data_IF_203033590095
#
_entry.id   IF_203033590095
#
_cell.length_a   1.000
_cell.length_b   1.000
_cell.length_c   1.000
_cell.angle_alpha   90.00
_cell.angle_beta   90.00
_cell.angle_gamma   90.00
#
_symmetry.space_group_name_H-M   'P 1'
#
loop_
_entity.id
_entity.type
_entity.pdbx_description
1 polymer ?
#
# COMPACT_ATOMS: atom_id res chain seq x y z
N UNK A 1 -66.62 -58.49 -23.14
CA UNK A 1 -65.15 -58.13 -22.94
C UNK A 1 -66.10 -56.80 -22.81
N UNK A 2 -65.75 -56.24 -22.01
CA UNK A 2 -64.52 -55.51 -21.13
C UNK A 2 -64.69 -54.61 -21.50
N UNK A 3 -65.27 -53.56 -20.46
CA UNK A 3 -64.40 -52.27 -19.22
C UNK A 3 -63.92 -50.64 -20.08
N UNK A 4 -65.08 -49.96 -19.82
CA UNK A 4 -64.70 -48.82 -19.44
C UNK A 4 -62.84 -48.30 -19.12
N UNK A 5 -62.51 -47.43 -19.62
CA UNK A 5 -61.27 -46.62 -19.08
C UNK A 5 -61.29 -45.10 -19.44
N UNK A 6 -60.88 -44.70 -18.82
CA UNK A 6 -60.49 -43.93 -17.51
C UNK A 6 -59.70 -42.60 -17.86
N UNK A 7 -59.88 -41.64 -17.32
CA UNK A 7 -59.55 -40.14 -17.05
C UNK A 7 -58.04 -40.20 -16.62
N UNK A 8 -57.08 -39.63 -17.39
CA UNK A 8 -56.27 -39.09 -16.11
C UNK A 8 -56.00 -37.60 -16.77
N UNK A 9 -56.34 -36.34 -16.00
CA UNK A 9 -55.53 -35.12 -16.12
C UNK A 9 -54.66 -35.08 -15.22
N UNK A 10 -53.26 -35.15 -15.92
CA UNK A 10 -52.06 -34.64 -15.27
C UNK A 10 -52.01 -33.34 -14.75
N UNK A 11 -51.42 -33.74 -13.65
CA UNK A 11 -51.88 -32.50 -12.56
C UNK A 11 -50.44 -31.34 -12.76
N UNK A 12 -50.93 -30.34 -12.30
CA UNK A 12 -49.87 -29.38 -12.58
C UNK A 12 -49.21 -28.76 -11.69
N UNK A 13 -47.50 -29.27 -11.71
CA UNK A 13 -47.07 -29.37 -10.20
C UNK A 13 -46.62 -27.65 -10.38
N UNK A 14 -47.13 -26.91 -8.99
CA UNK A 14 -46.98 -25.71 -8.54
C UNK A 14 -45.30 -25.36 -8.43
N UNK A 15 -44.35 -24.89 -9.43
CA UNK A 15 -43.01 -24.29 -9.47
C UNK A 15 -42.90 -23.67 -8.39
N UNK A 16 -42.26 -23.78 -7.42
CA UNK A 16 -41.62 -23.55 -6.13
C UNK A 16 -40.99 -23.07 -6.75
N UNK A 17 -40.85 -21.32 -6.34
CA UNK A 17 -39.83 -20.27 -6.68
C UNK A 17 -39.00 -20.60 -5.13
N UNK A 18 -38.31 -21.19 -5.05
CA UNK A 18 -36.86 -21.15 -4.20
C UNK A 18 -36.62 -20.00 -4.33
N UNK A 19 -37.44 -18.60 -3.31
CA UNK A 19 -36.02 -17.50 -3.58
C UNK A 19 -34.84 -18.27 -2.10
N UNK A 20 -33.82 -17.91 -3.23
CA UNK A 20 -32.62 -18.10 -2.33
C UNK A 20 -32.20 -16.37 -1.68
N UNK A 21 -31.55 -17.05 -0.32
CA UNK A 21 -31.17 -15.23 0.23
C UNK A 21 -29.85 -14.70 -0.57
N UNK A 22 -30.48 -13.81 -0.41
CA UNK A 22 -29.74 -12.52 -0.79
C UNK A 22 -28.11 -13.04 -0.97
N UNK A 23 -27.19 -13.04 -1.52
CA UNK A 23 -26.32 -12.41 -1.49
C UNK A 23 -25.73 -11.23 -1.93
N UNK A 24 -25.61 -9.86 -1.39
CA UNK A 24 -25.57 -8.39 -1.76
C UNK A 24 -24.39 -8.55 -1.93
N UNK A 25 -23.54 -8.41 -2.88
CA UNK A 25 -22.16 -8.43 -3.47
C UNK A 25 -21.80 -7.12 -3.84
N UNK A 26 -22.80 -6.66 -3.77
CA UNK A 26 -22.69 -5.09 -3.96
C UNK A 26 -21.44 -4.07 -3.25
N UNK A 27 -20.30 -4.28 -3.72
CA UNK A 27 -19.61 -2.85 -3.97
C UNK A 27 -17.34 -3.52 -4.95
N UNK A 28 -17.83 -4.22 -5.97
CA UNK A 28 -16.64 -4.43 -6.45
C UNK A 28 -16.52 -3.37 -7.32
N UNK A 29 -16.49 -2.17 -7.43
CA UNK A 29 -15.80 -1.18 -8.53
C UNK A 29 -14.56 -2.09 -9.58
N UNK A 30 -15.30 -2.70 -10.39
CA UNK A 30 -14.48 -3.66 -10.88
C UNK A 30 -13.24 -2.53 -11.64
N UNK A 31 -12.39 -2.95 -11.65
CA UNK A 31 -10.98 -2.08 -11.99
C UNK A 31 -11.02 -2.31 -13.46
N UNK A 32 -11.20 -1.43 -13.69
CA UNK A 32 -11.05 -1.25 -15.55
C UNK A 32 -9.55 -1.66 -15.67
N UNK A 33 -8.55 -1.74 -15.26
CA UNK A 33 -7.01 -2.45 -15.06
C UNK A 33 -7.30 -3.95 -15.50
N UNK A 34 -6.80 -4.20 -16.51
CA UNK A 34 -6.69 -5.58 -16.83
C UNK A 34 -5.51 -6.20 -15.38
N UNK A 35 -4.37 -5.91 -15.28
CA UNK A 35 -3.58 -6.12 -14.35
C UNK A 35 -4.28 -6.13 -12.96
N UNK A 36 -5.08 -5.03 -12.65
CA UNK A 36 -5.69 -5.15 -11.43
C UNK A 36 -6.97 -6.30 -10.92
N UNK A 37 -7.61 -6.63 -12.33
CA UNK A 37 -8.28 -7.67 -12.04
C UNK A 37 -7.97 -9.14 -12.22
N UNK A 38 -6.65 -9.54 -13.16
CA UNK A 38 -5.89 -10.59 -12.62
C UNK A 38 -5.42 -10.72 -11.72
N UNK A 39 -5.06 -9.18 -10.74
CA UNK A 39 -4.16 -9.76 -8.98
C UNK A 39 -5.84 -9.46 -8.36
N UNK A 40 -6.79 -9.03 -8.27
CA UNK A 40 -7.68 -9.47 -8.11
C UNK A 40 -8.18 -10.86 -7.48
N UNK A 41 -8.45 -11.21 -8.67
CA UNK A 41 -8.81 -12.77 -9.34
C UNK A 41 -7.95 -13.32 -8.29
N UNK A 42 -6.64 -13.68 -8.70
CA UNK A 42 -5.87 -14.72 -8.38
C UNK A 42 -5.45 -14.63 -6.52
N UNK A 43 -5.99 -13.44 -5.95
CA UNK A 43 -5.92 -13.37 -4.38
C UNK A 43 -7.04 -13.78 -4.04
N UNK A 44 -8.28 -13.58 -4.80
CA UNK A 44 -9.59 -14.54 -4.65
C UNK A 44 -9.48 -15.92 -4.12
N UNK A 45 -9.03 -16.19 -5.74
CA UNK A 45 -8.46 -17.83 -5.92
C UNK A 45 -7.53 -18.55 -4.66
N UNK A 46 -6.58 -17.88 -4.12
CA UNK A 46 -5.43 -18.16 -3.60
C UNK A 46 -6.40 -18.17 -2.11
N UNK A 47 -7.17 -17.43 -1.38
CA UNK A 47 -7.40 -17.27 -0.47
C UNK A 47 -9.00 -18.10 -0.29
N UNK A 48 -9.53 -18.07 -0.94
CA UNK A 48 -11.13 -19.01 -1.22
C UNK A 48 -10.29 -20.76 -1.75
N UNK A 49 -9.12 -21.26 -2.03
CA UNK A 49 -8.91 -22.31 -1.78
C UNK A 49 -8.29 -22.89 -0.35
N UNK A 50 -7.20 -21.44 0.16
CA UNK A 50 -6.94 -21.71 1.82
C UNK A 50 -7.89 -22.11 2.12
N UNK A 51 -8.96 -21.06 3.04
CA UNK A 51 -10.21 -21.29 3.45
C UNK A 51 -10.86 -22.88 2.91
N UNK A 52 -11.19 -22.89 1.63
CA UNK A 52 -11.79 -24.21 1.57
C UNK A 52 -11.12 -25.65 2.37
N UNK A 53 -9.60 -25.37 2.11
CA UNK A 53 -8.49 -26.53 2.82
C UNK A 53 -8.46 -26.07 4.29
N UNK A 54 -8.85 -24.76 4.65
CA UNK A 54 -8.49 -25.07 6.83
C UNK A 54 -9.67 -24.87 6.79
N UNK A 55 -10.76 -25.01 6.13
CA UNK A 55 -11.98 -24.90 6.99
C UNK A 55 -12.02 -23.65 7.72
N UNK A 56 -11.41 -22.54 7.79
CA UNK A 56 -11.55 -21.29 8.57
C UNK A 56 -11.82 -20.44 7.58
N UNK A 57 -12.94 -19.83 7.99
CA UNK A 57 -13.10 -18.41 7.21
C UNK A 57 -12.06 -17.03 6.70
N UNK A 58 -11.76 -16.91 7.81
CA UNK A 58 -10.40 -16.02 8.30
C UNK A 58 -8.82 -16.28 7.69
N UNK A 59 -9.39 -17.36 7.02
CA UNK A 59 -7.82 -17.62 6.38
C UNK A 59 -7.45 -16.97 5.51
N UNK A 60 -6.06 -16.11 5.17
CA UNK A 60 -5.72 -15.21 4.13
C UNK A 60 -4.22 -15.58 3.72
N UNK A 61 -4.25 -15.58 2.44
CA UNK A 61 -2.98 -15.49 2.16
C UNK A 61 -1.87 -14.36 2.57
N UNK A 62 -0.61 -14.77 3.16
CA UNK A 62 0.21 -13.95 3.82
C UNK A 62 1.30 -13.99 2.89
N UNK A 63 2.48 -12.97 2.89
CA UNK A 63 3.32 -12.24 1.76
C UNK A 63 4.37 -12.70 2.22
N UNK A 64 4.31 -12.18 3.62
CA UNK A 64 5.48 -11.88 4.12
C UNK A 64 6.64 -13.05 4.16
N UNK A 65 7.67 -13.02 4.71
CA UNK A 65 8.61 -14.21 5.20
C UNK A 65 7.99 -15.03 6.24
N UNK A 66 7.88 -14.32 7.17
CA UNK A 66 7.39 -14.19 8.87
C UNK A 66 5.82 -14.99 8.64
N UNK A 67 5.24 -14.08 7.85
CA UNK A 67 3.74 -14.02 7.88
C UNK A 67 3.33 -15.47 7.11
N UNK A 68 4.06 -15.92 6.32
CA UNK A 68 4.35 -17.01 5.18
C UNK A 68 4.14 -17.92 6.04
N UNK A 69 5.32 -18.20 7.06
CA UNK A 69 5.54 -19.37 7.43
C UNK A 69 5.09 -19.39 8.74
N UNK A 70 4.22 -18.46 9.70
CA UNK A 70 3.91 -18.60 10.80
C UNK A 70 2.72 -19.12 10.59
N UNK A 71 1.52 -18.20 9.59
CA UNK A 71 0.32 -18.61 9.30
C UNK A 71 0.00 -19.12 8.48
N UNK A 72 0.57 -19.54 7.13
CA UNK A 72 -0.02 -20.39 6.06
C UNK A 72 0.47 -22.00 6.25
N UNK A 73 1.94 -21.88 6.74
CA UNK A 73 2.52 -22.88 6.84
C UNK A 73 2.42 -23.68 8.46
N UNK A 74 2.70 -23.06 9.23
CA UNK A 74 2.65 -23.22 10.82
C UNK A 74 1.30 -23.22 11.09
N UNK A 75 -0.05 -22.51 10.87
CA UNK A 75 -1.32 -22.21 11.75
C UNK A 75 -2.13 -23.20 10.70
N UNK A 76 -1.78 -22.79 9.49
CA UNK A 76 -3.08 -23.71 8.37
C UNK A 76 -2.26 -25.34 8.04
N UNK A 77 -1.22 -25.59 8.22
CA UNK A 77 -0.53 -26.49 7.64
C UNK A 77 -0.98 -27.27 6.23
N UNK A 78 -0.54 -25.84 5.37
CA UNK A 78 0.22 -25.86 4.03
C UNK A 78 0.76 -25.07 3.48
N UNK A 79 1.09 -25.53 2.25
CA UNK A 79 2.80 -24.79 1.48
C UNK A 79 2.02 -24.66 0.00
N UNK A 80 2.36 -23.50 0.00
CA UNK A 80 2.83 -23.38 -1.54
C UNK A 80 3.67 -23.78 -2.57
N UNK A 81 3.08 -24.73 -3.55
CA UNK A 81 4.63 -25.62 -4.18
C UNK A 81 4.34 -25.16 -5.49
N UNK A 82 5.70 -25.55 -6.36
CA UNK A 82 5.69 -24.95 -7.36
C UNK A 82 4.95 -23.58 -8.15
N UNK A 83 5.74 -22.65 -7.07
CA UNK A 83 5.85 -21.39 -7.57
C UNK A 83 6.91 -20.88 -8.48
N UNK A 84 7.10 -20.23 -9.80
CA UNK A 84 7.74 -20.22 -10.52
C UNK A 84 9.21 -19.10 -9.69
N UNK A 85 10.08 -19.81 -10.04
CA UNK A 85 12.09 -19.94 -9.45
C UNK A 85 12.21 -18.21 -10.16
N UNK A 86 11.92 -17.79 -11.09
CA UNK A 86 11.99 -16.54 -11.90
C UNK A 86 11.09 -15.23 -11.35
N UNK A 87 10.07 -16.06 -10.55
CA UNK A 87 8.78 -14.90 -10.08
C UNK A 87 9.72 -14.84 -8.30
N UNK A 88 9.30 -13.29 -8.07
CA UNK A 88 9.94 -13.01 -6.83
C UNK A 88 8.44 -13.67 -5.79
N UNK A 89 8.74 -14.50 -4.81
CA UNK A 89 7.15 -14.61 -4.14
C UNK A 89 6.86 -13.22 -3.16
N UNK A 90 6.17 -12.67 -3.54
CA UNK A 90 5.97 -11.50 -2.31
C UNK A 90 4.28 -11.04 -2.68
N UNK A 91 4.01 -9.61 -2.31
CA UNK A 91 2.34 -9.52 -2.58
C UNK A 91 2.16 -8.99 -3.93
N UNK A 92 1.09 -9.40 -4.55
CA UNK A 92 0.85 -9.45 -5.80
C UNK A 92 0.78 -7.98 -6.51
N UNK A 93 0.79 -6.70 -5.46
CA UNK A 93 0.85 -5.79 -6.19
C UNK A 93 2.17 -5.02 -5.74
N UNK A 94 3.20 -5.92 -5.51
CA UNK A 94 4.41 -5.25 -5.62
C UNK A 94 4.99 -6.36 -6.77
N UNK A 95 4.89 -7.22 -7.65
CA UNK A 95 5.48 -7.60 -8.77
C UNK A 95 5.32 -6.34 -9.66
N UNK A 96 6.49 -6.43 -10.41
CA UNK A 96 7.21 -6.08 -11.48
C UNK A 96 7.08 -6.84 -12.81
N UNK A 97 6.86 -6.04 -14.01
CA UNK A 97 6.21 -6.44 -15.02
C UNK A 97 4.93 -6.58 -15.96
N UNK A 98 4.22 -6.22 -15.22
CA UNK A 98 2.68 -5.49 -15.35
C UNK A 98 1.74 -6.84 -15.35
N UNK A 99 0.60 -6.92 -16.23
CA UNK A 99 -0.13 -7.68 -16.56
C UNK A 99 0.32 -9.68 -16.63
N UNK A 100 1.41 -9.33 -17.05
CA UNK A 100 2.48 -10.57 -17.66
C UNK A 100 2.14 -11.42 -16.80
N UNK A 101 2.90 -11.42 -15.79
CA UNK A 101 3.57 -11.85 -14.86
C UNK A 101 1.96 -12.71 -13.72
N UNK A 102 1.58 -11.81 -13.62
CA UNK A 102 -0.01 -12.33 -13.27
C UNK A 102 -0.64 -13.03 -14.36
N UNK A 103 -0.73 -13.40 -15.40
CA UNK A 103 -1.42 -14.38 -15.95
C UNK A 103 -0.81 -15.21 -16.22
N UNK A 104 0.85 -15.33 -16.14
CA UNK A 104 1.76 -16.60 -16.26
C UNK A 104 0.86 -17.35 -14.54
N UNK A 105 1.32 -16.45 -13.26
CA UNK A 105 0.84 -17.54 -12.65
C UNK A 105 -0.55 -17.89 -12.53
N UNK A 106 -1.28 -16.87 -12.57
CA UNK A 106 -2.73 -17.42 -13.27
C UNK A 106 -2.83 -18.58 -13.75
N UNK A 107 -1.94 -19.00 -15.01
CA UNK A 107 -2.41 -20.01 -15.64
C UNK A 107 -2.11 -21.16 -15.15
N UNK A 108 -0.93 -21.19 -14.03
CA UNK A 108 -0.22 -22.16 -13.65
C UNK A 108 -0.95 -22.47 -12.23
N UNK A 109 -1.97 -21.72 -11.47
CA UNK A 109 -3.20 -21.75 -10.55
C UNK A 109 -4.03 -22.84 -11.36
N UNK A 110 -4.39 -22.34 -12.76
CA UNK A 110 -5.79 -22.65 -12.86
C UNK A 110 -4.97 -24.26 -13.81
N UNK A 111 -4.29 -24.54 -14.07
CA UNK A 111 -3.68 -26.01 -14.52
C UNK A 111 -3.57 -26.63 -13.49
N UNK A 112 -3.51 -26.10 -12.14
CA UNK A 112 -3.37 -26.89 -10.91
C UNK A 112 -1.73 -27.45 -11.12
N UNK A 113 -0.69 -26.37 -11.47
CA UNK A 113 0.45 -26.26 -11.52
C UNK A 113 1.14 -25.74 -10.11
N UNK A 114 0.82 -24.81 -9.97
CA UNK A 114 0.87 -23.87 -8.60
C UNK A 114 -0.34 -24.40 -7.91
N UNK A 115 -0.23 -24.80 -6.95
CA UNK A 115 -1.24 -25.43 -5.69
C UNK A 115 -0.56 -25.04 -4.57
N UNK A 116 -1.35 -25.50 -3.65
CA UNK A 116 -1.37 -25.48 -1.78
C UNK A 116 -1.29 -27.41 -1.77
N UNK A 117 -0.21 -27.73 -1.24
CA UNK A 117 -0.43 -28.91 -0.73
C UNK A 117 0.09 -29.16 1.08
N UNK A 118 -0.01 -30.30 1.43
CA UNK A 118 -0.34 -30.12 2.93
C UNK A 118 1.46 -30.24 3.33
N UNK A 119 1.81 -29.15 4.20
CA UNK A 119 2.61 -28.96 4.85
C UNK A 119 2.81 -30.83 5.73
N UNK A 120 4.23 -30.89 5.84
CA UNK A 120 4.74 -31.93 5.97
C UNK A 120 5.51 -31.49 8.17
N UNK A 121 5.62 -32.70 8.53
CA UNK A 121 5.54 -31.95 10.30
C UNK A 121 7.16 -31.51 10.12
N UNK A 122 8.23 -31.71 9.32
CA UNK A 122 9.36 -30.88 9.32
C UNK A 122 9.36 -29.55 8.16
N UNK A 123 8.40 -29.45 7.70
CA UNK A 123 8.02 -28.11 7.42
C UNK A 123 7.36 -27.46 8.41
N UNK A 124 6.41 -27.27 9.04
CA UNK A 124 5.89 -26.52 10.28
C UNK A 124 6.78 -26.37 11.07
N UNK A 125 7.29 -27.33 11.55
CA UNK A 125 9.01 -26.87 12.60
C UNK A 125 9.95 -26.18 11.94
N UNK A 126 10.24 -26.20 10.62
CA UNK A 126 11.41 -25.28 9.83
C UNK A 126 10.70 -23.88 10.11
N UNK A 127 9.45 -23.90 9.72
CA UNK A 127 8.41 -22.44 9.79
C UNK A 127 8.50 -21.66 10.83
N UNK A 128 8.53 -22.57 12.28
CA UNK A 128 8.93 -21.73 13.42
C UNK A 128 10.58 -21.35 13.75
N UNK A 129 11.40 -22.00 13.45
CA UNK A 129 13.19 -22.17 13.28
C UNK A 129 13.29 -21.45 12.50
N UNK A 130 13.20 -20.86 11.45
CA UNK A 130 13.74 -20.54 10.27
C UNK A 130 13.01 -20.07 8.97
N UNK A 131 11.71 -19.18 8.93
CA UNK A 131 10.95 -18.83 8.05
C UNK A 131 11.76 -18.58 6.83
N UNK A 132 12.92 -18.79 6.01
CA UNK A 132 13.81 -18.12 5.05
C UNK A 132 13.33 -19.84 4.44
N UNK A 133 13.70 -21.15 5.19
CA UNK A 133 13.73 -22.26 4.94
C UNK A 133 12.16 -22.86 3.74
N UNK A 134 11.26 -22.56 4.67
CA UNK A 134 9.96 -22.48 4.13
C UNK A 134 9.02 -21.76 2.81
N UNK A 135 10.04 -20.90 2.74
CA UNK A 135 9.71 -19.56 1.43
C UNK A 135 9.93 -20.58 0.26
N UNK A 136 8.28 -20.12 -0.87
CA UNK A 136 8.73 -20.35 -1.88
C UNK A 136 9.97 -20.36 -2.90
N UNK A 137 10.48 -19.10 -2.81
CA UNK A 137 11.91 -18.77 -3.49
C UNK A 137 13.05 -17.79 -2.57
N UNK A 138 13.66 -18.04 -1.73
CA UNK A 138 14.12 -18.02 -1.05
C UNK A 138 15.46 -17.06 -1.61
N UNK A 139 16.01 -18.12 -2.60
CA UNK A 139 17.04 -17.02 -3.61
C UNK A 139 16.74 -15.96 -3.81
N UNK A 140 15.44 -15.42 -4.02
CA UNK A 140 15.23 -13.85 -4.96
C UNK A 140 14.77 -13.21 -3.36
N UNK A 141 15.09 -13.28 -2.09
CA UNK A 141 14.70 -12.41 -1.24
C UNK A 141 16.35 -11.35 -1.00
N UNK A 142 15.83 -10.57 -0.98
CA UNK A 142 16.75 -9.22 -0.77
C UNK A 142 17.60 -9.82 0.71
N UNK A 143 19.03 -10.16 0.36
CA UNK A 143 19.91 -10.62 1.06
C UNK A 143 19.74 -8.94 1.71
N UNK A 144 19.46 -9.36 3.15
CA UNK A 144 19.91 -8.10 4.26
C UNK A 144 21.21 -7.30 4.04
N UNK A 145 21.33 -7.16 2.96
CA UNK A 145 21.98 -5.18 2.55
C UNK A 145 21.33 -4.54 3.29
N UNK A 146 21.59 -4.18 4.63
CA UNK A 146 21.34 -2.91 5.42
C UNK A 146 21.48 -1.93 4.38
N UNK A 147 20.84 -0.94 4.36
CA UNK A 147 20.93 -0.35 2.93
C UNK A 147 22.34 0.60 3.73
N UNK A 148 23.12 0.52 2.99
CA UNK A 148 24.65 0.89 3.59
C UNK A 148 24.36 2.66 3.13
N UNK A 149 24.16 3.17 4.29
CA UNK A 149 23.47 4.82 4.45
C UNK A 149 24.94 5.26 3.45
N UNK A 150 24.56 5.46 1.95
CA UNK A 150 25.42 6.26 1.03
C UNK A 150 25.54 7.89 1.70
N UNK A 151 26.57 7.94 2.09
CA UNK A 151 26.95 9.25 2.62
C UNK A 151 27.02 10.06 1.39
N UNK A 152 25.78 10.83 1.92
CA UNK A 152 24.91 12.00 0.77
C UNK A 152 26.11 12.25 -0.05
N UNK A 153 25.47 12.53 -1.18
CA UNK A 153 26.78 12.76 -2.13
C UNK A 153 26.90 14.29 -1.91
N UNK A 154 27.89 15.38 -1.61
CA UNK A 154 28.15 16.75 -1.48
C UNK A 154 28.29 17.26 -2.81
N UNK A 155 26.80 17.86 -3.41
CA UNK A 155 26.69 18.94 -4.22
C UNK A 155 27.42 20.37 -4.23
N UNK A 156 29.09 20.26 -4.64
CA UNK A 156 29.61 22.04 -4.47
C UNK A 156 29.68 22.94 -5.09
N UNK A 157 28.44 23.56 -5.58
CA UNK A 157 28.56 24.54 -6.76
C UNK A 157 29.02 25.66 -6.38
N UNK A 158 30.09 25.97 -7.44
CA UNK A 158 30.95 27.03 -7.84
C UNK A 158 29.97 28.47 -7.87
N UNK A 159 29.64 29.31 -6.66
CA UNK A 159 29.44 30.90 -7.05
C UNK A 159 30.18 31.42 -7.74
N UNK A 160 29.96 32.41 -8.98
CA UNK A 160 30.67 33.47 -9.72
C UNK A 160 30.38 34.77 -9.51
N UNK A 161 30.95 35.69 -9.72
CA UNK A 161 30.27 36.95 -9.48
C UNK A 161 29.79 37.32 -11.43
N UNK A 162 28.35 37.88 -11.31
CA UNK A 162 28.12 38.07 -12.63
C UNK A 162 28.82 38.54 -13.79
N UNK A 163 29.50 39.90 -13.35
CA UNK A 163 30.04 40.57 -14.21
C UNK A 163 31.90 40.54 -14.60
N UNK A 164 32.44 40.00 -13.43
CA UNK A 164 33.87 39.82 -13.05
C UNK A 164 33.87 38.55 -13.28
N UNK A 165 33.14 37.06 -13.06
CA UNK A 165 33.90 36.20 -13.07
C UNK A 165 34.31 35.85 -11.93
N UNK A 166 34.59 36.43 -11.02
CA UNK A 166 35.74 36.38 -9.95
C UNK A 166 34.61 35.40 -9.25
N UNK A 167 35.44 34.33 -8.15
CA UNK A 167 35.17 33.54 -7.20
C UNK A 167 34.29 34.17 -6.07
N UNK A 168 33.22 33.60 -5.92
CA UNK A 168 32.29 34.46 -4.61
C UNK A 168 32.58 33.42 -3.50
N UNK A 169 32.96 32.08 -3.88
CA UNK A 169 32.89 30.70 -2.99
C UNK A 169 31.74 29.51 -3.42
N UNK A 170 31.75 28.82 -2.40
CA UNK A 170 31.02 27.56 -2.52
C UNK A 170 30.10 27.37 -1.42
N UNK A 171 28.65 27.11 -2.16
CA UNK A 171 27.41 26.78 -1.63
C UNK A 171 27.15 25.74 -1.56
N UNK A 172 28.13 24.68 -0.57
CA UNK A 172 27.33 23.45 -1.20
C UNK A 172 25.92 23.06 -0.60
N UNK A 173 24.85 22.49 -1.12
CA UNK A 173 23.88 22.10 -0.87
C UNK A 173 23.95 20.47 -0.88
N UNK A 174 23.50 19.87 0.12
CA UNK A 174 23.35 18.43 0.77
C UNK A 174 22.17 18.13 1.43
N UNK A 175 21.42 16.97 0.91
CA UNK A 175 20.54 16.58 2.12
C UNK A 175 20.34 15.87 2.98
N UNK A 176 21.58 15.44 3.21
CA UNK A 176 22.41 15.25 4.52
C UNK A 176 23.58 16.61 5.07
N UNK A 177 22.61 16.46 6.15
CA UNK A 177 23.39 17.84 7.02
C UNK A 177 24.34 17.43 7.65
N UNK A 178 24.86 16.00 8.19
CA UNK A 178 25.79 16.11 8.76
C UNK A 178 27.31 15.99 7.91
N UNK A 179 26.92 15.81 6.34
CA UNK A 179 27.87 15.94 5.39
C UNK A 179 27.99 17.42 5.37
N UNK A 180 27.40 18.57 5.38
CA UNK A 180 27.38 19.89 5.29
C UNK A 180 28.59 20.35 6.19
N UNK A 181 28.38 19.97 7.63
CA UNK A 181 29.11 20.41 9.01
C UNK A 181 30.96 19.88 8.35
N UNK A 182 31.04 18.85 8.09
CA UNK A 182 31.99 18.46 7.67
C UNK A 182 33.25 19.33 6.51
N UNK A 183 32.34 19.65 5.75
CA UNK A 183 33.06 20.67 4.74
C UNK A 183 32.84 22.15 4.64
N UNK A 184 32.00 22.65 5.27
CA UNK A 184 31.93 23.96 5.93
C UNK A 184 32.14 24.47 7.40
N UNK A 185 32.38 23.73 8.77
CA UNK A 185 32.38 24.05 9.75
C UNK A 185 31.89 24.66 10.03
N UNK A 186 30.14 25.06 9.42
CA UNK A 186 29.20 26.02 9.47
C UNK A 186 28.14 25.06 10.03
N UNK A 187 27.79 25.03 11.30
CA UNK A 187 26.29 24.52 11.99
C UNK A 187 25.34 24.41 11.29
N UNK A 188 24.52 23.40 10.69
CA UNK A 188 23.25 23.04 9.73
C UNK A 188 22.63 24.87 10.31
N UNK A 189 21.84 25.68 9.33
CA UNK A 189 21.48 26.61 8.74
C UNK A 189 20.06 26.00 9.34
N UNK A 190 19.52 26.85 11.12
CA UNK A 190 18.24 25.76 11.41
C UNK A 190 17.47 26.41 10.62
N UNK A 191 16.21 26.12 9.91
CA UNK A 191 15.17 26.34 9.28
C UNK A 191 14.32 27.14 10.16
N UNK A 192 13.91 28.35 9.63
CA UNK A 192 13.01 29.61 10.20
C UNK A 192 12.38 28.58 11.87
N UNK A 193 12.52 29.04 13.17
CA UNK A 193 11.59 28.22 13.91
C UNK A 193 10.58 29.04 14.14
N UNK A 194 10.19 30.48 13.78
CA UNK A 194 9.10 30.64 13.87
C UNK A 194 8.02 30.45 13.05
N UNK A 195 7.55 29.30 12.37
CA UNK A 195 6.31 29.02 11.95
C UNK A 195 5.19 29.17 13.20
N UNK A 196 4.42 29.56 12.85
CA UNK A 196 3.27 29.91 13.41
C UNK A 196 3.16 30.85 14.79
N UNK A 197 4.76 31.43 14.74
CA UNK A 197 4.67 32.67 15.75
C UNK A 197 4.58 34.09 15.00
N UNK A 198 3.92 34.99 15.60
CA UNK A 198 3.72 36.61 15.25
C UNK A 198 5.59 36.68 15.36
N UNK A 199 5.57 37.49 14.23
CA UNK A 199 6.78 38.14 14.54
C UNK A 199 6.67 39.86 15.06
N UNK A 200 7.45 39.73 16.21
CA UNK A 200 7.35 41.10 17.39
C UNK A 200 7.49 42.16 16.13
N UNK A 201 6.44 43.41 16.22
CA UNK A 201 6.71 44.60 15.91
C UNK A 201 6.63 45.35 16.85
N UNK A 202 7.28 47.19 16.76
CA UNK A 202 6.69 48.16 17.93
C UNK A 202 5.40 48.12 17.93
N UNK A 203 4.76 48.44 18.89
CA UNK A 203 3.99 48.57 19.62
C UNK A 203 3.25 49.89 19.21
N UNK A 204 4.01 51.15 19.32
CA UNK A 204 3.89 51.98 18.87
C UNK A 204 4.49 52.81 17.39
N UNK A 205 3.14 53.11 16.57
CA UNK A 205 4.18 53.94 15.62
C UNK A 205 4.43 55.50 15.59
N UNK A 206 5.39 55.37 15.61
CA UNK A 206 6.22 57.04 15.62
C UNK A 206 5.50 58.07 14.82
N UNK A 207 4.86 57.74 13.53
CA UNK A 207 4.13 58.51 13.23
C UNK A 207 2.56 58.48 13.13
N UNK A 208 2.08 57.96 14.41
CA UNK A 208 0.66 58.12 14.83
C UNK A 208 -0.51 57.51 13.98
N UNK A 209 -0.01 56.72 12.97
CA UNK A 209 -0.82 55.94 11.93
C UNK A 209 -1.26 54.62 12.98
N UNK A 210 -2.73 54.43 12.49
CA UNK A 210 -3.62 53.53 13.36
C UNK A 210 -2.63 51.93 12.68
N UNK A 211 -2.59 51.42 13.76
CA UNK A 211 -1.77 50.04 13.93
C UNK A 211 -2.47 48.93 13.19
N UNK A 212 -1.35 48.37 12.00
CA UNK A 212 -1.98 47.75 11.11
C UNK A 212 -2.43 46.13 11.75
N UNK A 213 -3.44 45.27 11.55
CA UNK A 213 -3.51 44.05 12.44
C UNK A 213 -2.98 42.96 12.44
N UNK A 214 -2.80 42.74 13.25
CA UNK A 214 -2.06 41.81 13.59
C UNK A 214 -2.14 40.08 12.67
N UNK A 215 -1.22 40.28 11.84
CA UNK A 215 -1.18 38.42 10.99
C UNK A 215 -1.15 37.47 11.33
N UNK A 216 -1.41 36.63 11.02
CA UNK A 216 -1.15 35.14 11.56
C UNK A 216 0.11 35.02 10.95
N UNK A 217 0.95 34.03 11.05
CA UNK A 217 2.29 34.11 10.37
C UNK A 217 1.99 32.91 9.49
N UNK A 218 2.86 31.94 8.77
CA UNK A 218 2.76 30.93 7.81
C UNK A 218 2.25 29.38 8.94
N UNK A 219 1.57 28.82 8.23
CA UNK A 219 0.59 28.05 8.85
C UNK A 219 0.86 26.63 8.24
N UNK A 220 1.98 26.63 7.55
CA UNK A 220 2.14 25.23 6.73
C UNK A 220 3.10 24.51 7.31
N UNK A 221 3.12 23.15 7.53
CA UNK A 221 3.85 22.12 8.61
C UNK A 221 5.12 22.95 7.62
N UNK A 222 6.18 22.09 8.83
CA UNK A 222 7.58 22.15 8.57
C UNK A 222 8.23 21.67 7.74
N UNK A 223 7.64 20.28 7.48
CA UNK A 223 8.16 19.32 6.54
C UNK A 223 6.69 18.59 5.69
N UNK A 224 6.89 18.57 4.66
CA UNK A 224 5.86 17.70 3.70
C UNK A 224 6.64 16.75 3.25
N UNK A 225 6.79 15.63 4.39
CA UNK A 225 6.74 14.55 4.16
C UNK A 225 6.31 13.86 3.24
N UNK A 226 6.55 13.29 2.25
CA UNK A 226 5.93 12.07 1.42
C UNK A 226 5.84 11.12 2.17
N UNK A 227 4.44 11.15 3.22
CA UNK A 227 3.94 10.03 4.18
C UNK A 227 3.96 8.56 3.44
N UNK A 228 4.94 8.24 3.30
CA UNK A 228 5.21 6.22 3.35
C UNK A 228 3.66 6.41 4.08
N UNK A 229 2.82 5.81 3.34
CA UNK A 229 1.54 5.25 3.92
C UNK A 229 1.78 4.01 4.86
N UNK A 230 1.72 4.35 6.09
CA UNK A 230 1.87 3.63 7.47
C UNK A 230 0.16 2.83 7.29
N UNK A 231 0.23 1.82 6.28
CA UNK A 231 -0.88 0.99 5.88
C UNK A 231 -0.53 0.02 7.28
N UNK A 232 -1.19 0.54 8.25
CA UNK A 232 -1.64 -0.21 9.67
C UNK A 232 -2.76 -0.72 9.24
N UNK A 233 -2.54 -1.94 8.68
CA UNK A 233 -4.24 -2.95 9.14
C UNK A 233 -4.85 -2.74 10.11
N UNK A 234 -5.52 -1.80 10.36
CA UNK A 234 -6.80 -1.67 10.93
C UNK A 234 -8.19 -2.09 10.06
N UNK A 235 -8.95 -3.06 10.95
CA UNK A 235 -10.07 -3.00 10.54
C UNK A 235 -10.94 -2.73 9.85
N UNK A 236 -11.93 -2.97 8.76
CA UNK A 236 -13.12 -2.10 8.36
C UNK A 236 -13.73 -1.35 9.25
N UNK A 237 -14.10 -0.32 8.59
CA UNK A 237 -15.21 0.69 8.52
C UNK A 237 -15.43 1.59 7.41
N UNK A 238 -16.06 0.99 6.48
CA UNK A 238 -15.95 1.19 4.83
C UNK A 238 -16.64 3.37 5.00
N UNK A 239 -17.30 3.25 6.15
CA UNK A 239 -17.90 4.54 6.39
C UNK A 239 -17.08 5.58 6.95
N UNK A 240 -16.25 5.06 8.16
CA UNK A 240 -15.38 5.78 7.63
C UNK A 240 -14.40 6.47 7.44
N UNK A 241 -13.97 5.88 6.31
CA UNK A 241 -13.00 6.21 5.09
C UNK A 241 -14.23 7.03 4.55
N UNK A 242 -15.11 6.99 4.21
CA UNK A 242 -16.26 7.81 3.34
C UNK A 242 -16.13 9.19 4.33
N UNK A 243 -16.33 9.21 5.61
CA UNK A 243 -16.29 10.58 6.76
C UNK A 243 -14.80 11.06 6.57
N UNK A 244 -14.27 10.15 6.23
CA UNK A 244 -12.91 10.74 6.61
C UNK A 244 -12.22 12.02 5.15
N UNK A 245 -12.69 11.03 4.20
CA UNK A 245 -12.28 11.66 2.55
C UNK A 245 -13.13 12.96 2.56
N UNK A 246 -15.10 12.53 2.82
CA UNK A 246 -15.84 13.81 3.00
C UNK A 246 -15.17 15.14 3.94
N UNK A 247 -14.12 14.88 4.66
CA UNK A 247 -13.52 16.44 5.49
C UNK A 247 -11.82 16.85 4.46
N UNK A 248 -11.81 16.41 3.44
CA UNK A 248 -10.94 17.00 2.71
C UNK A 248 -11.41 17.03 1.18
N UNK A 249 -12.42 17.69 1.06
CA UNK A 249 -13.02 18.25 -0.23
C UNK A 249 -14.14 19.29 0.06
N UNK A 250 -13.52 20.05 0.93
CA UNK A 250 -14.58 21.05 1.01
C UNK A 250 -13.42 22.33 1.05
N UNK A 251 -12.61 22.68 -0.69
CA UNK A 251 -12.49 23.86 -0.55
C UNK A 251 -14.06 24.48 -0.95
N UNK A 252 -15.06 25.28 0.00
CA UNK A 252 -15.62 26.19 -0.33
C UNK A 252 -15.26 28.20 -0.35
N UNK A 253 -14.56 28.11 -1.03
CA UNK A 253 -14.34 29.92 -1.14
C UNK A 253 -14.50 29.69 -3.34
N UNK A 254 -15.39 30.37 -3.78
CA UNK A 254 -15.98 30.74 -4.45
C UNK A 254 -15.16 32.24 -4.88
N UNK A 255 -13.97 32.33 -5.37
CA UNK A 255 -13.47 33.54 -6.03
C UNK A 255 -14.39 34.93 -6.17
N UNK A 256 -14.61 35.42 -5.31
CA UNK A 256 -15.61 36.31 -5.76
C UNK A 256 -14.57 37.47 -5.84
N UNK A 257 -14.98 38.10 -7.38
CA UNK A 257 -14.06 39.29 -7.80
C UNK A 257 -12.30 39.00 -7.97
N UNK A 258 -12.09 39.13 -8.97
CA UNK A 258 -11.20 40.12 -10.02
C UNK A 258 -12.01 40.93 -10.48
N UNK A 259 -12.02 41.99 -10.12
CA UNK A 259 -12.22 43.38 -10.72
C UNK A 259 -11.60 44.44 -10.22
#
# INVERSE_FOLDING_TARGET
MSVSTGEQLVPHSPFTFVLEPHCDFADQAVSRNVRDQARAQLRADLNAKLVELTQNADARMRWTVDGYARHVVGQHNYKLIFWPDDVPFMNLSNLRGGARVLNVLRRLWDQGTLRFERATPADIGNALRNPISVHPNPQLLPVDQQPVRTKGVIVAPLAFHPITFSSLGVHPTSTDPDAVLSVLGKRPRAQRADIKRPRRRPVTNPNNLPLRRRKRGVTSEKYVLEVESEIEEFESDVEERAAKRAKFSCVSDPIEEFM
#
